data_IF_350599214461
#
_entry.id   IF_350599214461
#
_cell.length_a   1.000
_cell.length_b   1.000
_cell.length_c   1.000
_cell.angle_alpha   90.00
_cell.angle_beta   90.00
_cell.angle_gamma   90.00
#
_symmetry.space_group_name_H-M   'P 1'
#
loop_
_entity.id
_entity.type
_entity.pdbx_description
1 polymer ?
#
# COMPACT_ATOMS: atom_id res chain seq x y z
N UNK A 1 -9.68 19.98 10.07
CA UNK A 1 -9.62 19.27 8.35
C UNK A 1 -9.10 19.82 7.80
N UNK A 2 -8.08 19.55 6.84
CA UNK A 2 -7.60 19.99 6.13
C UNK A 2 -8.79 20.90 4.52
N UNK A 3 -8.36 21.95 4.21
CA UNK A 3 -9.27 22.40 2.93
C UNK A 3 -8.56 21.33 1.52
N UNK A 4 -9.60 21.25 1.13
CA UNK A 4 -9.17 20.70 -0.63
C UNK A 4 -7.66 21.28 -1.21
N UNK A 5 -7.56 22.87 -0.85
CA UNK A 5 -6.11 22.72 -1.31
C UNK A 5 -5.08 22.23 -1.08
N UNK A 6 -4.94 22.27 0.54
CA UNK A 6 -4.24 21.82 1.36
C UNK A 6 -3.89 20.33 1.11
N UNK A 7 -4.83 19.28 0.87
CA UNK A 7 -5.11 18.27 0.39
C UNK A 7 -4.29 17.78 -1.18
N UNK A 8 -4.52 19.16 -1.86
CA UNK A 8 -3.83 18.66 -3.11
C UNK A 8 -2.64 19.15 -3.00
N UNK A 9 -2.05 20.15 -2.23
CA UNK A 9 -0.65 20.33 -1.90
C UNK A 9 0.25 18.91 -1.17
N UNK A 10 -0.63 18.57 0.18
CA UNK A 10 0.00 17.38 0.83
C UNK A 10 0.11 16.26 -0.70
N UNK A 11 -0.62 16.15 -1.53
CA UNK A 11 -0.58 14.90 -2.35
C UNK A 11 0.47 15.28 -3.29
N UNK A 12 0.58 16.35 -3.21
CA UNK A 12 2.18 16.19 -4.46
C UNK A 12 3.25 16.86 -4.16
N UNK A 13 3.30 17.19 -2.03
CA UNK A 13 4.48 17.27 -1.74
C UNK A 13 4.94 15.69 -1.36
N UNK A 14 4.01 14.63 -0.97
CA UNK A 14 4.04 13.05 -0.96
C UNK A 14 4.59 12.52 -1.86
N UNK A 15 4.89 13.05 -3.82
CA UNK A 15 4.64 12.62 -4.59
C UNK A 15 6.07 11.76 -5.35
N UNK A 16 6.56 10.52 -4.78
CA UNK A 16 7.52 10.35 -5.54
C UNK A 16 8.73 9.87 -4.43
N UNK A 17 8.07 10.78 -3.16
CA UNK A 17 9.12 10.88 -1.52
C UNK A 17 8.69 9.95 -0.67
N UNK A 18 9.37 9.76 0.05
CA UNK A 18 9.43 8.84 1.55
C UNK A 18 10.16 9.81 2.64
N UNK A 19 9.25 9.30 3.72
CA UNK A 19 9.44 10.31 5.12
C UNK A 19 11.01 10.62 5.25
N UNK A 20 11.50 9.55 5.09
CA UNK A 20 13.10 10.06 5.15
C UNK A 20 13.48 11.12 4.77
N UNK A 21 13.22 11.64 3.37
CA UNK A 21 13.20 13.50 3.15
C UNK A 21 12.71 13.93 3.78
N UNK A 22 12.49 14.14 4.51
CA UNK A 22 11.75 14.90 5.93
C UNK A 22 12.32 14.95 6.87
N UNK A 23 13.38 14.30 6.91
CA UNK A 23 13.55 14.37 8.73
C UNK A 23 12.76 13.38 9.58
N UNK A 24 12.22 12.45 8.85
CA UNK A 24 11.18 11.22 9.37
C UNK A 24 11.71 10.14 9.31
N UNK A 25 11.96 9.24 10.87
CA UNK A 25 12.90 7.70 11.12
C UNK A 25 11.79 6.19 10.56
N UNK A 26 10.79 7.03 9.49
CA UNK A 26 9.76 5.61 8.99
C UNK A 26 10.20 5.42 7.60
N UNK A 27 10.34 4.37 7.20
CA UNK A 27 10.77 3.69 5.79
C UNK A 27 9.64 3.77 4.77
N UNK A 28 8.31 4.23 5.17
CA UNK A 28 7.29 4.49 4.02
C UNK A 28 6.30 5.52 5.08
N UNK A 29 5.49 6.26 4.40
CA UNK A 29 4.76 6.96 4.49
C UNK A 29 3.29 6.08 5.52
N UNK A 30 3.50 6.89 6.74
CA UNK A 30 2.29 5.88 8.13
C UNK A 30 1.26 7.05 8.38
N UNK A 31 0.44 7.05 8.99
CA UNK A 31 -0.68 7.63 9.82
C UNK A 31 0.08 8.58 10.45
N UNK A 32 1.44 8.07 11.28
CA UNK A 32 1.91 8.84 12.27
C UNK A 32 3.03 9.95 11.29
N UNK A 33 3.90 9.70 10.43
CA UNK A 33 4.97 10.31 10.08
C UNK A 33 3.81 11.35 8.67
N UNK A 34 2.49 11.33 8.53
CA UNK A 34 1.62 11.95 7.75
C UNK A 34 1.14 13.32 8.58
N UNK A 35 0.67 12.75 9.95
CA UNK A 35 0.27 13.61 10.92
C UNK A 35 1.72 14.52 11.65
N UNK A 36 2.70 13.85 11.47
CA UNK A 36 3.73 14.99 12.07
C UNK A 36 3.74 15.83 10.61
N UNK A 37 4.06 15.69 9.24
CA UNK A 37 3.90 16.52 8.39
C UNK A 37 3.38 17.49 8.03
N UNK A 38 1.68 17.08 8.42
CA UNK A 38 0.29 18.20 8.11
C UNK A 38 0.80 19.00 9.32
N UNK A 39 0.84 18.77 10.69
CA UNK A 39 1.64 19.88 11.48
C UNK A 39 2.71 20.67 11.31
N UNK A 40 3.88 20.14 10.92
CA UNK A 40 4.66 21.21 10.02
C UNK A 40 4.54 21.27 8.94
N UNK A 41 3.71 21.72 8.25
CA UNK A 41 3.26 22.03 6.73
C UNK A 41 2.36 23.24 7.08
N UNK A 42 1.17 22.90 7.64
CA UNK A 42 0.15 23.87 7.89
C UNK A 42 0.16 24.05 9.35
N UNK A 43 0.64 23.93 10.20
CA UNK A 43 0.66 24.20 11.53
C UNK A 43 -0.88 23.91 12.04
N UNK A 44 -1.24 22.91 11.66
CA UNK A 44 -3.08 22.24 11.44
C UNK A 44 -2.51 21.49 12.90
N UNK A 45 -2.69 21.03 13.86
CA UNK A 45 -2.98 19.91 14.76
C UNK A 45 -4.00 18.58 14.83
N UNK A 46 -3.79 17.97 13.54
CA UNK A 46 -4.79 17.02 13.57
C UNK A 46 -4.44 15.71 14.78
N UNK A 47 -5.36 15.52 14.67
CA UNK A 47 -5.44 13.69 15.42
C UNK A 47 -4.94 12.71 14.81
N UNK A 48 -4.38 11.53 14.76
CA UNK A 48 -4.18 10.48 14.23
C UNK A 48 -5.60 10.23 13.43
N UNK A 49 -6.87 9.82 14.64
CA UNK A 49 -8.14 9.59 13.73
C UNK A 49 -8.34 10.43 12.58
N UNK A 50 -8.30 11.98 12.64
CA UNK A 50 -8.69 12.25 11.27
C UNK A 50 -7.65 11.99 10.09
N UNK A 51 -6.38 11.76 10.41
CA UNK A 51 -5.69 11.30 9.08
C UNK A 51 -5.45 9.79 8.75
N UNK A 52 -6.26 9.33 9.33
CA UNK A 52 -6.96 8.23 9.61
C UNK A 52 -8.07 7.98 7.97
N UNK A 53 -8.98 9.21 8.58
CA UNK A 53 -10.13 9.23 7.79
C UNK A 53 -10.32 9.52 6.00
N UNK A 54 -8.86 10.75 6.29
CA UNK A 54 -8.18 11.49 4.68
C UNK A 54 -7.89 9.89 4.51
N UNK A 55 -6.27 9.08 4.79
CA UNK A 55 -6.37 7.67 4.50
C UNK A 55 -7.50 7.03 4.46
N UNK A 56 -8.61 6.69 4.68
CA UNK A 56 -9.87 5.85 4.35
C UNK A 56 -10.45 6.41 3.05
N UNK A 57 -10.31 7.80 3.06
CA UNK A 57 -11.02 8.65 1.75
C UNK A 57 -10.31 8.34 0.76
N UNK A 58 -9.31 8.42 0.72
CA UNK A 58 -7.82 7.58 -0.38
C UNK A 58 -8.01 6.14 -0.90
N UNK A 59 -8.77 5.01 -0.06
CA UNK A 59 -8.92 4.33 -0.17
C UNK A 59 -8.03 3.19 -0.04
N UNK A 60 -7.22 4.07 1.44
CA UNK A 60 -6.15 3.11 2.00
C UNK A 60 -7.05 2.85 3.43
N UNK A 61 -7.67 1.80 3.56
CA UNK A 61 -8.09 0.82 4.81
C UNK A 61 -7.93 -0.38 4.19
N UNK A 62 -8.54 -0.86 6.14
CA UNK A 62 -8.54 -2.56 5.84
C UNK A 62 -9.49 -2.52 4.84
N UNK A 63 -9.39 -3.92 4.18
CA UNK A 63 -10.40 -4.50 3.06
C UNK A 63 -10.25 -5.90 2.75
N UNK A 64 -11.43 -6.63 3.23
CA UNK A 64 -12.06 -8.06 3.26
C UNK A 64 -11.21 -8.67 1.80
N UNK A 65 -10.76 -9.82 1.44
CA UNK A 65 -10.12 -10.25 0.77
C UNK A 65 -11.34 -10.17 -0.66
N UNK A 66 -12.23 -10.44 -0.12
CA UNK A 66 -13.46 -10.49 -0.86
C UNK A 66 -13.32 -8.95 -1.93
N UNK A 67 -13.43 -8.17 -1.32
CA UNK A 67 -13.55 -6.80 -1.47
C UNK A 67 -12.05 -6.54 -2.92
N UNK A 68 -11.18 -6.73 -2.43
CA UNK A 68 -9.88 -6.84 -3.29
C UNK A 68 -9.80 -7.46 -4.64
N UNK A 69 -10.64 -8.57 -4.65
CA UNK A 69 -11.02 -9.22 -6.33
C UNK A 69 -12.03 -8.21 -7.19
N UNK A 70 -11.64 -8.50 -8.73
CA UNK A 70 -12.30 -8.57 -9.65
C UNK A 70 -13.99 -8.90 -9.44
N UNK A 71 -14.94 -8.69 -10.16
CA UNK A 71 -16.19 -9.04 -10.04
C UNK A 71 -16.26 -10.44 -10.48
N UNK A 72 -15.13 -10.97 -11.23
CA UNK A 72 -15.14 -12.55 -12.10
C UNK A 72 -14.61 -12.96 -11.03
N UNK A 73 -13.55 -12.60 -10.15
CA UNK A 73 -12.68 -13.31 -8.91
C UNK A 73 -13.12 -13.66 -7.81
N UNK A 74 -14.01 -12.89 -7.31
CA UNK A 74 -14.83 -13.28 -6.03
C UNK A 74 -14.47 -14.82 -5.77
N UNK A 75 -15.39 -15.66 -6.23
CA UNK A 75 -15.42 -17.34 -6.14
C UNK A 75 -13.64 -17.75 -5.98
N UNK A 76 -12.76 -17.46 -6.68
CA UNK A 76 -11.67 -17.97 -7.00
C UNK A 76 -10.54 -17.39 -5.38
N UNK A 77 -11.12 -16.27 -5.27
CA UNK A 77 -10.31 -15.50 -3.81
C UNK A 77 -11.23 -16.45 -2.49
N UNK A 78 -12.54 -16.60 -2.63
CA UNK A 78 -12.93 -16.79 -1.93
C UNK A 78 -12.37 -18.66 -1.41
N UNK A 79 -12.03 -19.25 -2.46
CA UNK A 79 -11.45 -20.43 -2.64
C UNK A 79 -9.72 -20.15 -1.63
N UNK A 80 -9.25 -19.09 -2.48
CA UNK A 80 -7.57 -19.23 -2.01
C UNK A 80 -8.01 -18.61 -0.49
N UNK A 81 -8.86 -18.04 -0.03
CA UNK A 81 -8.68 -17.60 1.64
C UNK A 81 -9.14 -19.13 2.08
N UNK A 82 -9.73 -19.77 1.38
CA UNK A 82 -9.86 -20.88 2.68
C UNK A 82 -8.51 -21.80 2.03
N UNK A 83 -7.88 -22.23 0.69
CA UNK A 83 -7.28 -23.34 0.86
C UNK A 83 -5.63 -22.45 0.86
N UNK A 84 -5.31 -21.93 0.42
CA UNK A 84 -3.87 -21.11 0.49
C UNK A 84 -3.50 -19.90 1.64
N UNK A 85 -4.28 -19.42 2.16
CA UNK A 85 -4.14 -17.80 3.41
C UNK A 85 -4.10 -18.09 4.13
N UNK A 86 -4.24 -19.95 4.89
CA UNK A 86 -3.85 -20.32 6.09
C UNK A 86 -2.33 -20.72 5.95
N UNK A 87 -1.83 -21.00 5.38
CA UNK A 87 -0.67 -21.74 4.81
C UNK A 87 0.25 -20.52 5.45
N UNK A 88 -0.02 -18.90 4.40
CA UNK A 88 0.85 -17.99 4.44
C UNK A 88 0.50 -17.56 5.94
N UNK A 89 -0.36 -17.34 6.72
CA UNK A 89 -0.68 -16.69 7.82
C UNK A 89 0.23 -17.62 9.34
N UNK A 90 0.48 -19.03 8.61
CA UNK A 90 0.99 -20.26 9.65
C UNK A 90 2.31 -19.16 9.84
N UNK A 91 2.84 -19.54 8.03
CA UNK A 91 4.43 -19.26 7.80
C UNK A 91 5.08 -18.09 8.32
N UNK A 92 3.93 -17.13 8.19
CA UNK A 92 4.12 -15.38 8.91
C UNK A 92 4.47 -15.86 10.19
N UNK A 93 3.79 -16.55 11.47
CA UNK A 93 3.27 -16.90 12.58
C UNK A 93 5.21 -17.40 12.91
N UNK A 94 4.97 -18.76 12.13
CA UNK A 94 6.70 -19.46 12.57
C UNK A 94 7.83 -18.52 12.61
N UNK A 95 7.73 -17.88 11.11
CA UNK A 95 9.12 -16.87 11.60
C UNK A 95 8.90 -15.46 11.88
N UNK A 96 7.62 -15.18 12.44
CA UNK A 96 7.82 -13.53 13.16
C UNK A 96 7.60 -12.69 12.24
N UNK A 97 7.40 -12.75 11.07
CA UNK A 97 7.30 -12.47 9.91
C UNK A 97 5.45 -11.41 9.97
N UNK A 98 5.82 -10.50 9.42
CA UNK A 98 4.43 -9.47 9.05
C UNK A 98 3.85 -10.01 7.72
N UNK A 99 2.48 -10.03 7.72
CA UNK A 99 1.98 -10.30 6.36
C UNK A 99 1.22 -8.81 5.80
N UNK A 100 1.29 -8.40 4.60
CA UNK A 100 0.74 -7.23 4.20
C UNK A 100 -0.22 -7.19 2.80
N UNK A 101 -1.25 -6.77 2.99
CA UNK A 101 -2.37 -6.74 1.74
C UNK A 101 -1.77 -5.65 1.11
N UNK A 102 -1.38 -5.90 -0.53
CA UNK A 102 -0.88 -4.59 -1.15
C UNK A 102 -1.66 -4.42 -2.21
N UNK A 103 -1.98 -3.24 -2.80
CA UNK A 103 -2.91 -2.62 -3.32
C UNK A 103 -2.33 -1.28 -4.26
N UNK A 104 -3.00 -0.75 -5.06
CA UNK A 104 -3.00 -0.04 -5.63
C UNK A 104 -4.59 1.20 -6.26
N UNK A 105 -4.78 2.54 -5.23
CA UNK A 105 -5.83 2.81 -5.86
C UNK A 105 -5.53 4.58 -6.62
N UNK A 106 -6.29 4.79 -7.84
CA UNK A 106 -5.98 6.13 -8.20
C UNK A 106 -6.42 6.81 -7.50
N UNK A 107 -6.05 8.10 -7.26
CA UNK A 107 -6.49 9.06 -6.21
C UNK A 107 -7.68 9.99 -7.13
N UNK A 108 -8.71 10.51 -6.48
CA UNK A 108 -10.00 11.12 -7.64
C UNK A 108 -9.71 12.41 -7.40
N UNK A 109 -9.58 13.23 -8.49
CA UNK A 109 -10.05 15.01 -8.51
C UNK A 109 -8.16 15.66 -8.20
N UNK A 110 -7.37 15.13 -8.43
CA UNK A 110 -5.81 15.02 -8.61
C UNK A 110 -4.76 15.33 -9.58
N UNK A 111 -4.61 16.30 -10.25
CA UNK A 111 -3.93 17.10 -10.95
C UNK A 111 -2.47 17.67 -10.86
N UNK A 112 -1.48 16.54 -11.46
CA UNK A 112 -1.60 15.66 -12.42
C UNK A 112 -2.22 14.43 -11.75
N UNK A 113 -2.48 13.64 -12.44
CA UNK A 113 -3.11 12.67 -11.60
C UNK A 113 -2.15 11.31 -10.39
N UNK A 114 -2.46 10.58 -9.65
CA UNK A 114 -1.85 10.11 -8.88
C UNK A 114 -2.31 8.79 -8.64
N UNK A 115 -1.67 7.96 -7.73
CA UNK A 115 -1.79 6.22 -7.46
C UNK A 115 -0.94 6.69 -6.66
N UNK A 116 -1.79 5.71 -5.51
CA UNK A 116 -0.94 5.34 -3.85
C UNK A 116 -1.18 3.80 -4.15
N UNK A 117 0.38 3.65 -3.90
CA UNK A 117 0.31 2.41 -3.35
C UNK A 117 0.30 2.58 -1.99
N UNK A 118 -0.45 1.07 -1.62
CA UNK A 118 -0.44 0.67 -0.28
C UNK A 118 -0.38 -0.62 0.50
N UNK A 119 0.17 -0.45 1.36
CA UNK A 119 0.45 -2.28 2.22
C UNK A 119 -0.23 -2.06 3.53
N UNK A 120 -1.66 -2.68 4.01
CA UNK A 120 -2.39 -2.74 4.79
C UNK A 120 -1.70 -4.23 5.93
N UNK A 121 -1.41 -3.94 6.85
CA UNK A 121 -0.90 -5.24 7.97
C UNK A 121 -2.44 -6.16 8.24
N UNK A 122 -2.19 -7.10 8.83
CA UNK A 122 -3.74 -7.74 9.40
C UNK A 122 -3.80 -6.91 10.74
N UNK A 123 -2.60 -6.25 11.47
CA UNK A 123 -3.41 -5.70 12.52
C UNK A 123 -3.71 -3.68 12.40
N UNK A 124 -4.23 -4.08 11.09
CA UNK A 124 -4.63 -2.15 10.31
C UNK A 124 -3.61 -1.31 10.43
N UNK A 125 -2.39 -1.72 10.62
CA UNK A 125 -0.78 -0.70 10.21
C UNK A 125 -1.33 -0.30 8.77
N UNK A 126 -1.46 0.70 8.09
CA UNK A 126 -0.78 1.72 6.92
C UNK A 126 0.29 1.85 6.30
N UNK A 127 0.79 1.29 5.40
CA UNK A 127 2.25 2.06 4.98
C UNK A 127 1.37 2.33 3.55
N UNK A 128 2.31 3.42 2.69
CA UNK A 128 1.71 3.45 1.40
C UNK A 128 2.87 4.74 1.14
N UNK A 129 2.96 4.50 -0.36
CA UNK A 129 3.83 6.01 -0.89
C UNK A 129 2.60 6.53 -2.18
N UNK A 130 3.14 7.47 -2.69
CA UNK A 130 2.31 8.17 -3.80
C UNK A 130 3.07 8.61 -4.96
N UNK A 131 2.72 7.99 -5.80
CA UNK A 131 3.67 7.65 -6.97
C UNK A 131 3.76 8.95 -8.01
N UNK A 132 4.48 8.69 -9.08
CA UNK A 132 4.27 10.12 -10.08
C UNK A 132 3.70 9.53 -10.83
N UNK A 133 2.72 10.66 -11.67
CA UNK A 133 1.80 10.02 -12.89
C UNK A 133 2.95 9.33 -13.87
N UNK A 134 2.44 7.87 -13.88
CA UNK A 134 3.14 7.14 -14.72
C UNK A 134 1.89 6.30 -15.52
N UNK A 135 1.50 5.90 -16.69
CA UNK A 135 0.71 4.90 -17.35
C UNK A 135 1.45 3.31 -16.94
N UNK A 136 0.48 2.79 -16.56
CA UNK A 136 0.29 1.40 -15.41
C UNK A 136 1.78 0.86 -15.31
N UNK A 137 1.99 1.99 -13.81
CA UNK A 137 3.47 1.32 -13.19
C UNK A 137 4.00 0.11 -12.91
N UNK A 138 4.85 -0.64 -12.95
CA UNK A 138 5.19 -1.77 -12.74
C UNK A 138 5.12 -1.64 -10.78
N UNK A 139 4.89 -2.48 -9.98
CA UNK A 139 4.98 -2.93 -8.23
C UNK A 139 6.31 -1.92 -8.35
N UNK A 140 6.45 -1.30 -7.32
CA UNK A 140 7.99 -0.50 -7.38
C UNK A 140 8.84 -1.39 -6.43
N UNK A 141 10.18 -1.86 -6.92
CA UNK A 141 10.46 -2.45 -6.25
C UNK A 141 11.19 -1.80 -4.86
N UNK A 142 11.37 -0.66 -4.55
CA UNK A 142 11.55 0.28 -3.52
C UNK A 142 11.03 -0.20 -2.12
N UNK A 143 9.54 0.28 -2.67
CA UNK A 143 8.07 -0.03 -1.63
C UNK A 143 8.58 -1.11 -0.92
N UNK A 144 8.51 -2.13 -1.95
CA UNK A 144 8.73 -3.57 -1.74
C UNK A 144 9.50 -3.83 -0.31
N UNK A 145 11.14 -3.48 -0.80
CA UNK A 145 12.16 -3.50 -0.07
C UNK A 145 12.05 -2.59 1.14
N UNK A 146 11.17 -1.79 1.24
CA UNK A 146 11.08 -0.73 2.87
C UNK A 146 10.05 -1.22 3.67
N UNK A 147 9.17 -1.88 3.06
CA UNK A 147 8.47 -2.74 4.37
C UNK A 147 9.09 -3.84 5.01
N UNK A 148 10.21 -4.23 4.59
CA UNK A 148 11.16 -5.08 5.65
C UNK A 148 11.86 -4.24 6.90
N UNK A 149 11.80 -2.63 6.62
CA UNK A 149 12.06 -1.90 7.41
C UNK A 149 14.20 -1.90 7.54
N UNK A 150 14.47 -1.03 8.10
CA UNK A 150 15.68 -1.17 9.15
C UNK A 150 15.88 -2.55 9.26
N UNK A 151 15.05 -3.07 10.23
CA UNK A 151 15.69 -4.49 10.85
C UNK A 151 15.46 -5.68 10.09
N UNK A 152 15.40 -5.42 8.53
CA UNK A 152 15.02 -6.39 7.28
C UNK A 152 14.58 -7.85 7.96
N UNK A 153 13.42 -7.66 8.74
CA UNK A 153 12.31 -8.10 9.00
C UNK A 153 11.70 -9.00 7.47
N UNK A 154 11.11 -10.56 7.75
CA UNK A 154 10.36 -11.54 7.28
C UNK A 154 9.17 -10.69 6.65
N UNK A 155 8.30 -10.64 5.53
CA UNK A 155 7.25 -9.89 5.16
C UNK A 155 6.81 -10.65 4.47
N UNK A 156 5.46 -10.97 4.07
CA UNK A 156 4.99 -11.73 3.58
C UNK A 156 3.47 -10.66 2.74
N UNK A 157 3.97 -10.80 1.50
CA UNK A 157 2.94 -9.57 0.78
C UNK A 157 2.03 -10.19 -0.34
N UNK A 158 0.66 -10.09 0.17
CA UNK A 158 -0.12 -10.33 -0.68
C UNK A 158 -0.75 -9.20 -1.50
N UNK A 159 -0.21 -9.33 -2.89
CA UNK A 159 -0.81 -8.60 -3.78
C UNK A 159 -2.00 -8.85 -4.66
N UNK A 160 -2.67 -7.58 -4.91
CA UNK A 160 -4.43 -7.71 -5.69
C UNK A 160 -4.00 -7.46 -6.98
N UNK A 161 -4.70 -7.66 -7.79
CA UNK A 161 -5.05 -7.97 -9.10
C UNK A 161 -4.74 -5.99 -9.77
N UNK A 162 -3.81 -5.24 -9.01
CA UNK A 162 -3.38 -4.06 -9.62
C UNK A 162 -2.31 -4.04 -10.22
N UNK A 163 -1.36 -5.62 -10.20
CA UNK A 163 -0.34 -5.96 -10.94
C UNK A 163 -0.31 -7.53 -11.29
N UNK A 164 -0.20 -7.50 -13.30
CA UNK A 164 0.22 -8.86 -13.46
C UNK A 164 1.14 -9.41 -12.91
N UNK A 165 1.61 -10.91 -12.90
CA UNK A 165 3.02 -11.10 -12.18
C UNK A 165 4.17 -10.84 -12.64
N UNK A 166 4.20 -10.34 -14.19
CA UNK A 166 5.33 -10.32 -15.01
C UNK A 166 5.36 -8.36 -14.52
N UNK A 167 4.93 -7.59 -13.93
CA UNK A 167 5.17 -6.43 -13.39
C UNK A 167 5.76 -6.69 -11.73
N UNK A 168 5.95 -7.22 -11.86
CA UNK A 168 6.04 -7.26 -10.14
C UNK A 168 7.88 -7.44 -9.74
N UNK A 169 8.63 -7.39 -9.03
CA UNK A 169 9.96 -6.50 -8.91
C UNK A 169 10.92 -8.07 -8.83
N UNK A 170 11.79 -8.48 -10.29
CA UNK A 170 12.49 -9.60 -10.43
C UNK A 170 13.34 -9.37 -8.86
N UNK A 171 13.89 -10.72 -8.55
CA UNK A 171 15.03 -10.72 -7.59
C UNK A 171 15.10 -9.85 -6.24
N UNK A 172 14.10 -10.50 -5.38
CA UNK A 172 13.87 -9.97 -4.14
C UNK A 172 14.45 -10.73 -3.29
N UNK A 173 14.92 -10.27 -1.79
CA UNK A 173 15.51 -10.57 -0.69
C UNK A 173 14.30 -12.04 -0.61
N UNK A 174 15.61 -13.39 0.32
CA UNK A 174 14.79 -14.51 0.62
C UNK A 174 12.90 -14.13 1.73
N UNK A 175 13.62 -12.82 2.29
CA UNK A 175 12.90 -12.63 3.91
C UNK A 175 12.00 -11.99 3.26
N UNK A 176 11.44 -11.30 1.89
CA UNK A 176 10.13 -10.54 1.15
C UNK A 176 9.30 -11.45 0.27
N UNK A 177 8.60 -12.32 0.30
CA UNK A 177 7.53 -13.13 -0.09
C UNK A 177 6.49 -13.26 -0.37
N UNK A 178 6.56 -12.59 -1.51
CA UNK A 178 5.08 -12.50 -2.60
C UNK A 178 4.39 -13.61 -3.06
N UNK A 179 3.24 -13.57 -2.51
CA UNK A 179 1.90 -14.17 -2.68
C UNK A 179 0.48 -13.55 -3.62
N UNK A 180 0.65 -14.45 -4.59
CA UNK A 180 -0.67 -13.54 -5.34
C UNK A 180 -1.91 -13.36 -5.02
N UNK A 181 -2.85 -12.50 -5.47
CA UNK A 181 -4.36 -12.82 -4.92
C UNK A 181 -4.71 -13.38 -6.08
N UNK A 182 -5.86 -14.03 -6.45
CA UNK A 182 -6.54 -14.94 -7.69
C UNK A 182 -7.29 -13.20 -8.14
N UNK A 183 -6.84 -13.21 -9.43
CA UNK A 183 -7.25 -12.09 -10.42
C UNK A 183 -7.36 -12.25 -12.11
N UNK A 184 -8.22 -12.21 -12.40
CA UNK A 184 -8.37 -12.04 -13.74
C UNK A 184 -7.10 -11.05 -14.12
N UNK A 185 -6.55 -11.48 -14.82
CA UNK A 185 -5.20 -10.59 -15.40
C UNK A 185 -6.12 -9.54 -16.15
N UNK A 186 -5.59 -8.13 -16.16
CA UNK A 186 -5.96 -7.57 -16.74
C UNK A 186 -5.29 -7.48 -18.19
N UNK A 187 -6.49 -7.89 -19.49
CA UNK A 187 -5.92 -7.74 -20.73
C UNK A 187 -5.85 -6.47 -20.39
N UNK A 188 -4.29 -6.16 -21.11
CA UNK A 188 -4.11 -5.29 -21.62
C UNK A 188 -4.80 -5.02 -22.92
N UNK A 189 -5.32 -3.69 -22.61
CA UNK A 189 -5.97 -3.34 -23.96
C UNK A 189 -5.04 -3.96 -25.13
N UNK A 190 -4.82 -4.12 -26.21
CA UNK A 190 -3.88 -3.80 -26.78
C UNK A 190 -3.77 -2.65 -28.08
#
# INVERSE_FOLDING_TARGET
MLSREQELELIDTLRGVHPDEFGLDEELWTRQSLTTLIQRRFELPLDTGAVGAYLRAWGLGPREPRERACGLCVSAVERWVRSEYPGITRAAQEHLAEVYWIGRVRLRGTMPAADVISAVSSRGRVRFMITTPTVDPPLPRDFVLRLSGEEQRTVHLIVDGSWPRNEWPRRLPRRIVLHPLPSCGRVVAA
#
